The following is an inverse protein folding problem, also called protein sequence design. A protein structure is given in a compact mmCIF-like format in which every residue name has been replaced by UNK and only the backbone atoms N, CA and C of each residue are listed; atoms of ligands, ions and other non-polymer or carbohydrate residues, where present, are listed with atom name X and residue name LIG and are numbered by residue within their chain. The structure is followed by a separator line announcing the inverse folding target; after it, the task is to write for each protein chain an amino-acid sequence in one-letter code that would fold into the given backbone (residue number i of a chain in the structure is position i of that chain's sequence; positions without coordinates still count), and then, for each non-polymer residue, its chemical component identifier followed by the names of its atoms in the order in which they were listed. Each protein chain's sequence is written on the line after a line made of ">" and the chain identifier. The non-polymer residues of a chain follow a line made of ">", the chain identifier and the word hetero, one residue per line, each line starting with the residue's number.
data_IF_467580562102
#
_entry.id   IF_467580562102
#
_cell.length_a   1.000
_cell.length_b   1.000
_cell.length_c   1.000
_cell.angle_alpha   90.00
_cell.angle_beta   90.00
_cell.angle_gamma   90.00
#
_symmetry.space_group_name_H-M   'P 1'
#
loop_
_entity.id
_entity.type
_entity.pdbx_description
1 polymer ?
#
# COMPACT_ATOMS: atom_id res chain seq x y z
N UNK A 1 -12.66 -8.34 5.79
CA UNK A 1 -11.53 -8.39 4.58
C UNK A 1 -11.27 -6.89 3.91
N UNK A 2 -10.79 -6.37 3.87
CA UNK A 2 -10.28 -5.09 3.30
C UNK A 2 -9.85 -4.77 1.74
N UNK A 3 -10.73 -4.53 1.08
CA UNK A 3 -10.12 -3.82 -0.35
C UNK A 3 -9.05 -3.07 -0.67
N UNK A 4 -9.40 -1.70 0.52
CA UNK A 4 -8.37 -0.37 0.38
C UNK A 4 -7.88 -0.04 1.52
N UNK A 5 -6.15 0.75 1.42
CA UNK A 5 -5.84 0.97 3.04
C UNK A 5 -5.56 2.39 2.02
N UNK A 6 -5.83 3.41 3.64
CA UNK A 6 -5.42 4.77 3.53
C UNK A 6 -4.60 4.96 4.35
N UNK A 7 -3.27 5.29 4.41
CA UNK A 7 -2.21 5.77 5.28
C UNK A 7 -1.81 7.61 5.21
N UNK A 8 -0.99 7.85 6.41
CA UNK A 8 -0.46 9.18 6.01
C UNK A 8 1.44 8.83 6.25
N UNK A 9 1.99 10.01 6.34
CA UNK A 9 3.27 9.75 6.20
C UNK A 9 3.77 9.00 7.21
N UNK A 10 3.08 8.91 8.35
CA UNK A 10 3.85 8.50 9.46
C UNK A 10 3.94 6.94 9.12
N UNK A 11 2.88 5.83 8.63
CA UNK A 11 3.11 4.79 8.24
C UNK A 11 3.91 4.44 7.17
N UNK A 12 4.57 3.21 7.41
CA UNK A 12 5.58 2.75 6.33
C UNK A 12 4.43 1.85 6.08
N UNK A 13 4.31 1.10 4.67
CA UNK A 13 3.24 0.13 3.92
C UNK A 13 4.96 -1.03 3.41
N UNK A 14 5.34 -1.48 4.06
CA UNK A 14 6.21 -2.18 3.78
C UNK A 14 5.56 -3.76 2.92
N UNK A 15 7.15 -4.21 2.13
CA UNK A 15 6.07 -5.88 1.35
C UNK A 15 5.60 -6.88 2.10
N UNK A 16 5.79 -6.70 3.59
CA UNK A 16 5.56 -7.72 4.41
C UNK A 16 4.47 -7.28 4.45
N UNK A 17 3.88 -6.55 5.07
CA UNK A 17 2.28 -5.85 4.94
C UNK A 17 1.55 -5.88 4.08
N UNK A 18 1.88 -5.55 3.13
CA UNK A 18 1.37 -5.87 1.69
C UNK A 18 1.14 -7.76 2.23
N UNK A 19 2.13 -8.73 2.01
CA UNK A 19 1.95 -9.97 1.66
C UNK A 19 0.78 -10.24 3.04
N UNK A 20 1.26 -9.99 4.21
CA UNK A 20 -0.13 -10.22 5.06
C UNK A 20 -1.40 -9.84 4.27
N UNK A 21 -1.57 -8.89 3.79
CA UNK A 21 -2.73 -8.08 3.19
C UNK A 21 -3.50 -8.79 2.17
N UNK A 22 -4.17 -10.66 2.19
CA UNK A 22 -4.43 -11.47 0.70
C UNK A 22 -5.18 -10.56 -0.16
N UNK A 23 -6.36 -9.54 0.06
CA UNK A 23 -7.55 -8.69 -0.26
C UNK A 23 -7.22 -7.48 -0.85
N UNK A 24 -5.97 -7.01 -0.38
CA UNK A 24 -5.75 -5.75 -1.12
C UNK A 24 -5.61 -5.36 -2.14
N UNK A 25 -6.39 -4.48 -2.85
CA UNK A 25 -6.46 -3.79 -4.13
C UNK A 25 -5.97 -2.48 -4.54
N UNK A 26 -5.96 -1.53 -3.48
CA UNK A 26 -5.32 -0.42 -3.56
C UNK A 26 -4.88 0.10 -2.13
N UNK A 27 -3.73 0.77 -2.45
CA UNK A 27 -3.50 2.02 -1.34
C UNK A 27 -3.55 3.16 -1.09
N UNK A 28 -4.17 3.95 -0.77
CA UNK A 28 -4.18 5.24 -0.93
C UNK A 28 -3.57 5.97 0.16
N UNK A 29 -2.78 7.29 -0.28
CA UNK A 29 -1.80 8.19 0.67
C UNK A 29 -2.77 9.72 0.60
N UNK A 30 -2.63 9.75 1.91
CA UNK A 30 -3.44 11.08 2.00
C UNK A 30 -2.19 12.32 1.92
N UNK A 31 -1.60 13.08 0.72
CA UNK A 31 -0.25 13.47 0.16
C UNK A 31 -0.18 13.76 -1.22
N UNK A 32 1.52 13.72 -1.18
CA UNK A 32 2.00 14.54 -2.96
C UNK A 32 2.53 13.48 -3.42
N UNK A 33 3.38 12.71 -2.30
CA UNK A 33 4.30 11.73 -2.63
C UNK A 33 3.94 10.29 -2.73
N UNK A 34 4.75 8.69 -2.42
CA UNK A 34 4.67 7.92 -1.95
C UNK A 34 5.28 6.95 -1.01
N UNK A 35 6.31 7.84 -0.78
CA UNK A 35 7.78 7.38 -0.64
C UNK A 35 7.85 6.01 0.80
N UNK A 36 6.45 6.49 1.53
CA UNK A 36 6.28 5.67 2.68
C UNK A 36 5.67 3.91 2.20
N UNK A 37 5.76 3.87 0.82
CA UNK A 37 4.67 2.51 0.23
C UNK A 37 6.17 1.80 -0.38
N UNK A 38 6.30 0.42 -0.10
CA UNK A 38 6.95 -0.73 -1.23
C UNK A 38 5.96 -0.63 -2.31
N UNK A 39 6.37 -0.15 -3.28
CA UNK A 39 5.68 0.32 -4.45
C UNK A 39 6.19 -0.87 -5.12
N UNK A 40 7.45 -1.47 -5.48
CA UNK A 40 7.83 -2.47 -5.92
C UNK A 40 6.86 -3.76 -6.00
N UNK A 41 6.79 -4.25 -4.49
CA UNK A 41 5.65 -5.23 -3.69
C UNK A 41 4.25 -5.10 -3.70
N UNK A 42 3.64 -3.76 -4.29
CA UNK A 42 2.56 -3.30 -4.26
C UNK A 42 2.41 -3.86 -5.92
N UNK A 43 3.33 -3.06 -7.09
CA UNK A 43 3.08 -3.44 -8.23
C UNK A 43 3.14 -5.50 -8.50
N UNK A 44 3.96 -5.97 -7.89
CA UNK A 44 4.26 -7.59 -8.09
C UNK A 44 2.63 -7.81 -7.63
N UNK A 45 2.36 -7.61 -7.05
CA UNK A 45 0.87 -7.99 -6.27
C UNK A 45 0.08 -7.74 -6.90
N UNK A 46 -0.04 -6.47 -8.43
CA UNK A 46 -1.14 -5.95 -8.44
C UNK A 46 -2.17 -5.23 -7.92
N UNK A 47 -1.69 -4.15 -6.70
CA UNK A 47 -1.97 -3.45 -5.64
C UNK A 47 -1.90 -1.85 -6.19
N UNK A 48 -3.39 -1.25 -6.76
CA UNK A 48 -2.86 -0.19 -6.91
C UNK A 48 -2.40 0.65 -5.92
N UNK A 49 -1.48 2.05 -6.34
CA UNK A 49 -1.27 3.32 -5.43
C UNK A 49 -1.20 4.73 -5.89
N UNK A 50 -2.48 5.20 -4.78
CA UNK A 50 -2.92 6.54 -5.14
C UNK A 50 -2.31 7.27 -4.81
#
# INVERSE_FOLDING_TARGET
>A
HHDGLIVRSETKVTGEILAAATNLRVVGRAGTGVDNIDLLAATRRGIVVL
#
